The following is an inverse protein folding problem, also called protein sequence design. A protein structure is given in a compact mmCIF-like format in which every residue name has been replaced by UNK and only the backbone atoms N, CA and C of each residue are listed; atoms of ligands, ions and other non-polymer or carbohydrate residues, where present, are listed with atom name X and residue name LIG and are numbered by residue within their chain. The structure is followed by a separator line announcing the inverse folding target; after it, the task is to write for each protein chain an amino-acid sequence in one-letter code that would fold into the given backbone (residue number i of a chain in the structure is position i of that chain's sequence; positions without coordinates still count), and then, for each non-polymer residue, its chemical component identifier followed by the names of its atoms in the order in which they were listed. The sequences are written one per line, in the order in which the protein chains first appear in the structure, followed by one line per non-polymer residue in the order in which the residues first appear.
data_IF_392395781656
#
_entry.id   IF_392395781656
#
_cell.length_a   1.000
_cell.length_b   1.000
_cell.length_c   1.000
_cell.angle_alpha   90.00
_cell.angle_beta   90.00
_cell.angle_gamma   90.00
#
_symmetry.space_group_name_H-M   'P 1'
#
loop_
_entity.id
_entity.type
_entity.pdbx_description
1 polymer ?
#
# COMPACT_ATOMS: atom_id res chain seq x y z
N UNK A 1 -35.52 26.72 4.42
CA UNK A 1 -35.83 25.28 4.82
C UNK A 1 -34.56 25.03 3.67
N UNK A 2 -33.51 24.37 4.62
CA UNK A 2 -32.62 23.36 4.01
C UNK A 2 -33.09 22.79 3.34
N UNK A 3 -32.89 22.09 1.90
CA UNK A 3 -33.19 21.17 1.66
C UNK A 3 -31.94 19.79 1.97
N UNK A 4 -32.62 19.09 2.97
CA UNK A 4 -31.58 17.53 3.16
C UNK A 4 -31.26 17.06 2.00
N UNK A 5 -29.79 16.85 1.70
CA UNK A 5 -29.29 16.68 1.00
C UNK A 5 -29.39 15.30 0.80
N UNK A 6 -29.94 14.45 -0.13
CA UNK A 6 -30.21 13.12 -0.66
C UNK A 6 -28.89 12.34 -0.62
N UNK A 7 -28.70 11.00 -0.20
CA UNK A 7 -27.69 10.22 -0.10
C UNK A 7 -28.15 9.83 -2.03
N UNK A 8 -27.13 9.70 -3.11
CA UNK A 8 -26.79 9.47 -4.38
C UNK A 8 -26.23 8.30 -4.65
N UNK A 9 -26.16 7.55 -5.87
CA UNK A 9 -25.29 6.42 -5.41
C UNK A 9 -26.10 5.26 -5.46
N UNK A 10 -25.66 4.19 -4.90
CA UNK A 10 -26.03 2.80 -4.45
C UNK A 10 -25.77 2.99 -3.32
N UNK A 11 -27.07 3.02 -2.58
CA UNK A 11 -27.09 2.99 -0.80
C UNK A 11 -27.72 1.74 -0.05
N UNK A 12 -26.62 1.42 0.51
CA UNK A 12 -26.85 0.29 1.63
C UNK A 12 -27.41 1.09 2.96
N UNK A 13 -27.89 0.59 3.80
CA UNK A 13 -28.53 1.16 5.31
C UNK A 13 -28.19 -0.53 5.54
N UNK A 14 -27.57 -0.28 7.65
CA UNK A 14 -27.88 -1.72 8.19
C UNK A 14 -28.90 -1.96 7.95
N UNK A 15 -29.29 -3.90 8.03
CA UNK A 15 -30.13 -4.29 7.60
C UNK A 15 -31.21 -4.75 6.43
N UNK A 16 -30.69 -3.74 5.34
CA UNK A 16 -31.19 -3.97 4.00
C UNK A 16 -30.21 -5.18 3.42
N UNK A 17 -30.83 -5.94 2.48
CA UNK A 17 -30.07 -6.78 1.80
C UNK A 17 -28.80 -6.36 1.07
N UNK A 18 -28.05 -7.76 1.26
CA UNK A 18 -26.47 -7.26 0.95
C UNK A 18 -25.51 -5.91 1.87
N UNK A 19 -26.27 -5.80 3.08
CA UNK A 19 -25.37 -5.02 3.53
C UNK A 19 -24.36 -5.81 4.55
N UNK A 20 -24.63 -7.00 4.81
CA UNK A 20 -22.94 -8.06 5.35
C UNK A 20 -21.60 -8.41 4.02
N UNK A 21 -22.38 -7.94 3.14
CA UNK A 21 -21.84 -7.99 1.50
C UNK A 21 -20.70 -6.78 1.65
N UNK A 22 -21.23 -5.83 1.78
CA UNK A 22 -20.77 -4.44 1.79
C UNK A 22 -19.75 -4.14 2.82
N UNK A 23 -19.98 -4.94 4.25
CA UNK A 23 -19.39 -4.62 4.81
C UNK A 23 -18.23 -6.08 5.03
N UNK A 24 -18.01 -6.57 4.25
CA UNK A 24 -16.78 -7.75 3.80
C UNK A 24 -15.31 -5.97 3.59
N UNK A 25 -14.55 -6.87 3.95
CA UNK A 25 -13.06 -5.78 3.94
C UNK A 25 -11.82 -7.02 3.70
N UNK A 26 -10.78 -6.72 3.55
CA UNK A 26 -9.90 -7.36 3.31
C UNK A 26 -9.25 -8.54 4.60
N UNK A 27 -9.42 -7.92 6.14
CA UNK A 27 -9.58 -8.51 7.34
C UNK A 27 -11.15 -9.19 7.33
N UNK A 28 -11.33 -10.34 7.20
CA UNK A 28 -12.55 -11.20 7.37
C UNK A 28 -13.36 -10.89 8.57
N UNK A 29 -12.45 -10.97 9.76
CA UNK A 29 -13.28 -10.69 11.47
C UNK A 29 -13.32 -9.33 11.61
N UNK A 30 -14.17 -8.19 11.01
CA UNK A 30 -14.76 -6.74 10.86
C UNK A 30 -15.57 -6.64 12.27
N UNK A 31 -15.47 -6.40 13.04
CA UNK A 31 -15.79 -6.37 14.14
C UNK A 31 -16.89 -4.73 14.27
N UNK A 32 -17.10 -3.84 12.72
CA UNK A 32 -17.51 -2.38 12.44
C UNK A 32 -18.54 -2.73 11.62
N UNK A 33 -19.88 -1.55 12.55
CA UNK A 33 -21.25 -1.69 11.84
C UNK A 33 -21.35 -0.55 11.34
N UNK A 34 -21.17 0.30 10.25
CA UNK A 34 -21.15 1.29 9.58
C UNK A 34 -23.10 1.38 9.76
N UNK A 35 -23.66 2.74 9.85
CA UNK A 35 -24.94 2.80 9.77
C UNK A 35 -25.56 2.70 8.10
N UNK A 36 -24.69 3.29 7.49
CA UNK A 36 -25.24 3.22 5.55
C UNK A 36 -23.49 2.70 5.01
N UNK A 37 -23.90 2.55 3.93
CA UNK A 37 -22.81 2.36 2.63
C UNK A 37 -23.10 3.30 1.34
N UNK A 38 -22.35 4.28 1.01
CA UNK A 38 -22.77 4.58 -0.45
C UNK A 38 -21.82 4.08 -1.33
N UNK A 39 -22.29 3.45 -2.30
CA UNK A 39 -21.55 3.16 -3.24
C UNK A 39 -21.38 4.67 -4.35
N UNK A 40 -20.52 5.24 -4.39
CA UNK A 40 -20.58 6.46 -5.66
C UNK A 40 -20.03 5.36 -6.95
N UNK A 41 -20.97 6.21 -7.64
CA UNK A 41 -20.92 6.54 -9.16
C UNK A 41 -20.14 7.20 -9.87
N UNK A 42 -20.41 8.83 -9.19
CA UNK A 42 -20.20 10.07 -10.04
C UNK A 42 -19.44 11.02 -8.94
N UNK A 43 -18.49 12.01 -8.74
CA UNK A 43 -17.97 12.98 -7.79
C UNK A 43 -19.23 12.99 -7.24
N UNK A 44 -20.28 13.80 -7.69
CA UNK A 44 -21.34 14.35 -6.87
C UNK A 44 -21.81 13.45 -5.85
N UNK A 45 -22.10 12.12 -5.78
CA UNK A 45 -22.33 10.79 -5.30
C UNK A 45 -21.70 11.30 -3.67
N UNK A 46 -20.23 11.55 -4.14
CA UNK A 46 -19.67 11.59 -2.87
C UNK A 46 -19.65 12.57 -2.35
N UNK A 47 -20.09 14.03 -3.17
CA UNK A 47 -20.22 15.48 -2.19
C UNK A 47 -21.49 14.78 -1.25
N UNK A 48 -22.66 14.47 -1.77
CA UNK A 48 -23.95 14.52 -1.23
C UNK A 48 -24.09 13.84 -0.28
N UNK A 49 -22.86 12.38 -0.04
CA UNK A 49 -22.62 11.50 0.89
C UNK A 49 -22.01 12.57 2.35
N UNK A 50 -20.71 13.42 1.60
CA UNK A 50 -20.05 14.01 2.99
C UNK A 50 -21.41 15.08 3.45
N UNK A 51 -21.46 15.77 2.68
CA UNK A 51 -22.80 16.98 2.96
C UNK A 51 -23.52 16.42 3.66
N UNK A 52 -24.70 14.68 3.79
CA UNK A 52 -25.46 14.18 4.16
C UNK A 52 -24.94 13.66 5.75
N UNK A 53 -23.57 13.09 5.63
CA UNK A 53 -22.85 12.59 6.99
C UNK A 53 -22.31 13.86 8.07
N UNK A 54 -22.34 15.16 7.71
CA UNK A 54 -22.19 16.18 8.35
C UNK A 54 -23.12 17.21 8.54
N UNK A 55 -24.77 17.52 7.72
CA UNK A 55 -25.49 17.23 8.24
C UNK A 55 -25.96 16.33 9.37
N UNK A 56 -25.99 15.11 9.26
CA UNK A 56 -26.56 14.43 10.16
C UNK A 56 -25.53 13.96 11.30
N UNK A 57 -23.97 14.20 11.72
CA UNK A 57 -23.54 14.36 13.01
C UNK A 57 -22.95 13.13 12.65
N UNK A 58 -22.86 12.33 11.20
CA UNK A 58 -22.26 10.91 11.23
C UNK A 58 -20.92 11.19 10.66
N UNK A 59 -19.98 10.13 11.61
CA UNK A 59 -18.29 9.70 11.18
C UNK A 59 -18.15 9.24 9.92
N UNK A 60 -17.04 10.17 9.27
CA UNK A 60 -17.19 9.15 7.84
C UNK A 60 -15.83 8.24 7.63
N UNK A 61 -15.85 7.44 6.50
CA UNK A 61 -15.14 6.46 6.37
C UNK A 61 -14.80 6.78 4.64
N UNK A 62 -13.83 6.88 4.26
CA UNK A 62 -13.89 6.70 2.87
C UNK A 62 -13.04 5.58 2.36
N UNK A 63 -13.35 4.31 1.50
CA UNK A 63 -12.99 3.25 0.68
C UNK A 63 -12.83 3.36 -0.42
N UNK A 64 -11.89 2.38 -1.27
CA UNK A 64 -11.84 1.87 -2.78
C UNK A 64 -11.53 1.20 -2.89
N UNK A 65 -10.32 0.11 -1.99
CA UNK A 65 -10.25 -1.46 -3.13
C UNK A 65 -10.69 -2.65 -1.85
N UNK A 66 -10.92 -1.93 -0.55
CA UNK A 66 -11.61 -2.66 0.56
C UNK A 66 -10.11 -3.46 1.08
N UNK A 67 -8.91 -2.61 1.21
CA UNK A 67 -7.56 -3.67 1.70
C UNK A 67 -7.37 -2.81 2.70
N UNK A 68 -7.77 -2.01 3.47
CA UNK A 68 -7.18 -1.58 4.68
C UNK A 68 -6.83 -2.90 5.58
N UNK A 69 -5.56 -2.66 6.07
CA UNK A 69 -5.42 -4.18 6.98
C UNK A 69 -5.81 -3.24 8.23
N UNK A 70 -6.37 -2.45 8.67
CA UNK A 70 -6.81 -2.08 9.95
C UNK A 70 -8.26 -1.73 9.95
N UNK A 71 -9.11 -2.70 10.32
CA UNK A 71 -10.64 -2.02 9.63
C UNK A 71 -11.45 -0.92 9.75
N UNK A 72 -10.91 -0.41 10.96
CA UNK A 72 -11.13 0.73 11.42
C UNK A 72 -10.55 2.44 11.08
N UNK A 73 -9.48 1.56 9.78
CA UNK A 73 -9.64 2.93 9.17
C UNK A 73 -10.55 3.20 7.49
N UNK A 74 -11.29 2.08 7.48
CA UNK A 74 -12.14 2.16 6.11
C UNK A 74 -13.65 2.18 6.63
N UNK A 75 -13.66 1.64 7.69
CA UNK A 75 -15.17 1.43 8.31
C UNK A 75 -15.45 2.27 10.06
N UNK A 76 -16.53 2.59 10.38
CA UNK A 76 -16.36 3.04 11.98
C UNK A 76 -18.44 2.64 12.23
N UNK A 77 -17.90 2.30 13.48
CA UNK A 77 -19.83 2.17 13.95
C UNK A 77 -20.64 3.41 13.99
N UNK A 78 -21.43 3.10 13.55
CA UNK A 78 -22.86 4.07 13.40
C UNK A 78 -22.53 5.51 12.50
N UNK A 79 -20.86 5.04 11.56
CA UNK A 79 -20.79 5.98 10.52
C UNK A 79 -21.22 5.81 9.11
N UNK A 80 -20.67 6.51 8.15
CA UNK A 80 -21.22 6.38 6.78
C UNK A 80 -19.89 5.87 5.86
N UNK A 81 -19.46 5.07 5.29
CA UNK A 81 -18.91 4.53 4.53
C UNK A 81 -18.92 4.76 3.14
N UNK A 82 -17.79 5.79 2.41
CA UNK A 82 -18.14 6.23 1.02
C UNK A 82 -17.15 5.49 0.31
N UNK A 83 -17.58 4.33 -0.36
CA UNK A 83 -16.94 3.50 -1.10
C UNK A 83 -17.36 4.41 -2.76
N UNK A 84 -16.02 4.31 -2.85
CA UNK A 84 -15.50 4.71 -4.37
C UNK A 84 -15.88 3.54 -5.71
N UNK A 85 -15.40 2.26 -5.10
CA UNK A 85 -15.58 1.16 -5.91
C UNK A 85 -16.38 0.75 -7.43
N UNK A 86 -16.92 1.87 -7.26
CA UNK A 86 -17.99 1.89 -8.54
C UNK A 86 -17.42 2.77 -9.73
N UNK A 87 -16.51 3.44 -9.08
CA UNK A 87 -15.70 4.35 -10.25
C UNK A 87 -14.53 4.12 -10.75
N UNK A 88 -15.01 3.60 -11.87
CA UNK A 88 -13.58 2.79 -13.22
C UNK A 88 -13.07 3.60 -13.86
N UNK A 89 -13.71 4.34 -14.50
CA UNK A 89 -13.06 5.08 -15.25
C UNK A 89 -11.58 4.89 -16.05
N UNK A 90 -11.00 4.58 -17.25
CA UNK A 90 -8.91 4.57 -16.85
C UNK A 90 -9.28 5.03 -18.57
N UNK A 91 -8.63 6.43 -18.42
CA UNK A 91 -8.40 7.12 -20.28
C UNK A 91 -6.83 7.39 -20.20
N UNK A 92 -5.98 6.78 -20.74
CA UNK A 92 -4.81 7.24 -21.17
C UNK A 92 -4.70 7.95 -22.28
N UNK A 93 -3.50 8.76 -22.00
CA UNK A 93 -3.23 9.81 -23.26
C UNK A 93 -1.55 9.53 -23.98
N UNK A 94 -1.66 9.12 -24.62
CA UNK A 94 -0.22 8.26 -25.27
C UNK A 94 0.15 9.16 -25.72
N UNK A 95 -0.03 10.16 -25.99
CA UNK A 95 0.99 11.48 -27.24
C UNK A 95 1.46 12.45 -25.34
N UNK A 96 0.90 12.70 -24.33
CA UNK A 96 1.28 12.88 -23.46
C UNK A 96 2.13 11.97 -22.78
N UNK A 97 1.82 11.18 -22.10
CA UNK A 97 2.45 10.14 -21.32
C UNK A 97 1.85 9.90 -20.52
N UNK A 98 0.46 10.14 -20.24
CA UNK A 98 -0.26 10.34 -19.14
C UNK A 98 -1.67 9.25 -18.79
N UNK A 99 -2.25 9.05 -17.22
CA UNK A 99 -3.28 8.10 -17.52
C UNK A 99 -4.40 8.92 -16.45
N UNK A 100 -5.77 9.58 -16.71
CA UNK A 100 -6.50 9.71 -15.69
C UNK A 100 -7.21 8.18 -15.26
N UNK A 101 -7.30 8.06 -14.10
CA UNK A 101 -8.07 6.59 -13.36
C UNK A 101 -8.83 7.48 -12.54
N UNK A 102 -9.91 6.49 -12.02
CA UNK A 102 -10.95 6.89 -11.08
C UNK A 102 -10.92 6.20 -10.15
N UNK A 103 -10.50 6.58 -9.01
CA UNK A 103 -10.20 6.24 -7.78
C UNK A 103 -10.76 4.79 -7.12
N UNK A 104 -11.31 4.65 -7.58
CA UNK A 104 -12.52 2.94 -7.39
C UNK A 104 -11.53 1.91 -8.40
N UNK A 105 -10.88 2.33 -8.82
CA UNK A 105 -9.78 1.31 -9.57
C UNK A 105 -8.70 0.50 -8.78
N UNK A 106 -8.77 -0.88 -8.79
CA UNK A 106 -7.78 -1.65 -8.49
C UNK A 106 -6.37 -1.45 -9.36
N UNK A 107 -5.05 -2.01 -8.88
CA UNK A 107 -3.89 -1.65 -9.30
C UNK A 107 -4.09 -2.90 -10.19
N UNK A 108 -4.73 -3.99 -10.26
CA UNK A 108 -4.14 -4.93 -11.39
C UNK A 108 -5.11 -4.79 -13.05
N UNK A 109 -5.72 -4.19 -12.39
CA UNK A 109 -7.06 -3.35 -13.96
C UNK A 109 -6.13 -2.35 -14.51
N UNK A 110 -5.60 -1.70 -13.81
CA UNK A 110 -4.98 -0.84 -14.19
C UNK A 110 -3.51 -0.73 -15.05
N UNK A 111 -3.35 -1.67 -14.75
CA UNK A 111 -1.37 -2.29 -14.93
C UNK A 111 -1.97 -3.23 -16.37
N UNK A 112 -3.20 -4.00 -16.33
CA UNK A 112 -3.70 -4.81 -17.63
C UNK A 112 -3.70 -3.77 -18.64
N UNK A 113 -5.03 -2.86 -18.17
CA UNK A 113 -4.86 -1.67 -19.40
C UNK A 113 -4.03 -1.24 -19.89
N UNK A 114 -2.90 -0.91 -19.27
CA UNK A 114 -1.64 0.02 -19.56
C UNK A 114 -0.46 -0.86 -20.40
N UNK A 115 -0.36 -1.85 -19.93
CA UNK A 115 0.45 -2.89 -20.75
C UNK A 115 -0.13 -3.62 -21.52
N UNK A 116 -1.51 -3.72 -22.17
CA UNK A 116 -2.09 -3.85 -23.56
C UNK A 116 -1.71 -2.70 -24.31
N UNK A 117 -1.00 -1.67 -23.83
CA UNK A 117 -1.41 -0.48 -24.73
C UNK A 117 0.75 -0.06 -24.89
N UNK A 118 1.33 -0.59 -24.21
CA UNK A 118 2.93 -0.22 -24.52
C UNK A 118 3.32 0.15 -23.25
N UNK A 119 2.19 0.37 -21.85
CA UNK A 119 2.73 1.56 -21.06
C UNK A 119 2.64 0.65 -19.99
N UNK A 120 3.71 1.52 -19.10
CA UNK A 120 3.72 0.88 -17.09
C UNK A 120 4.04 2.24 -16.97
N UNK A 121 3.36 1.87 -15.01
CA UNK A 121 3.58 2.73 -14.28
C UNK A 121 3.87 1.99 -12.84
N UNK A 122 4.24 2.76 -11.65
CA UNK A 122 4.99 1.87 -10.89
C UNK A 122 3.48 2.01 -9.40
N UNK A 123 3.08 0.73 -10.43
CA UNK A 123 1.83 0.20 -8.91
C UNK A 123 2.18 -1.06 -8.44
N UNK A 124 1.45 -1.01 -7.39
CA UNK A 124 2.09 -1.86 -6.02
C UNK A 124 2.01 -3.73 -6.70
N UNK A 125 2.35 -4.62 -6.11
CA UNK A 125 2.36 -5.67 -6.60
C UNK A 125 1.16 -6.83 -6.61
N UNK A 126 0.24 -6.18 -5.10
CA UNK A 126 -1.27 -6.76 -5.46
C UNK A 126 -2.48 -6.49 -6.32
N UNK A 127 -2.95 -7.12 -6.67
CA UNK A 127 -3.88 -6.52 -8.09
C UNK A 127 -4.84 -5.67 -7.61
N UNK A 128 -5.40 -6.57 -6.15
CA UNK A 128 -6.85 -6.16 -5.68
C UNK A 128 -6.84 -5.15 -5.12
N UNK A 129 -5.72 -4.39 -4.25
CA UNK A 129 -5.55 -3.18 -3.49
C UNK A 129 -6.33 -1.96 -4.68
N UNK A 130 -7.12 -0.97 -3.84
CA UNK A 130 -7.44 -0.18 -4.54
C UNK A 130 -6.45 0.94 -4.66
N UNK A 131 -6.54 1.79 -6.05
CA UNK A 131 -5.36 2.68 -6.00
C UNK A 131 -6.06 3.89 -5.35
N UNK A 132 -6.87 4.31 -4.93
CA UNK A 132 -7.40 5.55 -4.03
C UNK A 132 -7.18 5.55 -2.53
N UNK A 133 -6.58 4.40 -1.98
CA UNK A 133 -5.36 4.09 -0.78
C UNK A 133 -4.22 4.55 -1.16
N UNK A 134 -3.81 3.43 -1.87
CA UNK A 134 -2.44 3.21 -1.58
C UNK A 134 -1.32 4.47 -1.95
N UNK A 135 -1.70 4.98 -3.21
CA UNK A 135 -1.76 5.90 -3.61
C UNK A 135 -1.18 7.05 -2.71
N UNK A 136 -1.99 8.04 -2.02
CA UNK A 136 -1.69 9.12 -0.67
C UNK A 136 -0.98 8.51 0.59
N UNK A 137 -0.28 7.00 0.29
CA UNK A 137 0.71 6.22 1.42
C UNK A 137 1.94 6.22 0.93
N UNK A 138 2.02 6.56 -0.60
CA UNK A 138 3.59 6.79 -1.39
C UNK A 138 3.00 5.63 -2.08
N UNK A 139 2.69 3.87 -1.97
CA UNK A 139 2.44 2.88 -2.92
C UNK A 139 4.09 2.48 -3.40
N UNK A 140 4.23 1.49 -2.61
CA UNK A 140 5.31 0.82 -2.95
C UNK A 140 5.40 -0.56 -3.95
N UNK A 141 6.23 -1.19 -4.82
CA UNK A 141 6.10 -1.89 -5.65
C UNK A 141 7.48 -1.81 -6.47
N UNK A 142 7.50 -3.16 -7.45
CA UNK A 142 8.49 -3.89 -8.07
C UNK A 142 9.15 -2.70 -9.24
N UNK A 143 8.84 -1.79 -9.35
CA UNK A 143 9.39 -0.61 -10.60
C UNK A 143 9.64 0.34 -9.71
N UNK A 144 9.63 0.44 -8.53
CA UNK A 144 10.21 1.68 -7.83
C UNK A 144 11.68 2.07 -7.60
N UNK A 145 12.43 1.35 -8.13
CA UNK A 145 13.59 1.95 -8.04
C UNK A 145 13.83 2.09 -9.66
N UNK A 146 13.21 1.96 -10.69
CA UNK A 146 13.41 2.55 -11.72
C UNK A 146 12.35 3.91 -11.86
N UNK A 147 11.55 4.17 -11.75
CA UNK A 147 10.01 5.07 -11.68
C UNK A 147 9.79 5.54 -10.74
N UNK A 148 10.23 5.58 -9.46
CA UNK A 148 9.81 6.10 -8.48
C UNK A 148 8.17 4.98 -7.61
N UNK A 149 8.09 5.86 -6.64
CA UNK A 149 6.78 5.43 -5.78
C UNK A 149 5.24 6.10 -6.81
N UNK A 150 4.28 5.55 -6.42
CA UNK A 150 2.96 5.56 -7.43
C UNK A 150 2.63 7.19 -6.95
N UNK A 151 2.70 7.39 -5.84
CA UNK A 151 3.04 8.77 -5.54
C UNK A 151 3.85 10.13 -6.60
N UNK A 152 4.89 9.45 -6.61
CA UNK A 152 5.89 10.26 -7.43
C UNK A 152 5.40 10.60 -8.70
N UNK A 153 4.62 9.82 -9.18
CA UNK A 153 4.13 9.86 -10.68
C UNK A 153 2.87 10.20 -10.72
N UNK A 154 2.25 11.03 -9.79
CA UNK A 154 0.71 11.50 -9.10
C UNK A 154 1.27 13.35 -9.72
N UNK A 155 0.71 13.24 -10.66
CA UNK A 155 0.40 14.91 -11.57
C UNK A 155 -0.82 15.03 -10.80
N UNK A 156 -1.95 15.15 -10.93
CA UNK A 156 -2.70 15.81 -10.62
C UNK A 156 -3.68 14.72 -9.62
N UNK A 157 -4.76 15.54 -8.87
CA UNK A 157 -5.65 14.62 -8.25
C UNK A 157 -6.90 15.76 -8.23
N UNK A 158 -8.08 14.79 -8.44
CA UNK A 158 -9.80 15.60 -7.82
C UNK A 158 -10.35 15.11 -6.63
N UNK A 159 -10.33 15.73 -5.70
CA UNK A 159 -11.36 15.31 -4.17
C UNK A 159 -12.21 15.58 -3.66
N UNK A 160 -13.23 15.57 -2.94
CA UNK A 160 -14.42 16.11 -2.25
C UNK A 160 -13.92 16.45 -0.93
N UNK A 161 -13.62 17.55 -0.70
CA UNK A 161 -13.12 17.99 0.61
C UNK A 161 -14.50 17.81 2.00
N UNK A 162 -13.89 18.35 2.70
CA UNK A 162 -14.73 18.23 4.54
C UNK A 162 -16.03 18.97 4.07
N UNK A 163 -15.94 19.88 3.36
CA UNK A 163 -17.61 21.14 2.83
C UNK A 163 -17.89 20.42 2.27
N UNK A 164 -17.82 19.33 1.35
CA UNK A 164 -18.52 18.60 0.06
C UNK A 164 -18.23 19.58 -1.37
N UNK A 165 -17.10 20.40 -1.03
CA UNK A 165 -16.67 20.91 -2.53
C UNK A 165 -15.60 19.98 -3.23
N UNK A 166 -15.70 20.22 -4.38
CA UNK A 166 -14.93 19.48 -5.36
C UNK A 166 -13.70 20.05 -5.42
N UNK A 167 -12.24 19.45 -5.42
CA UNK A 167 -11.35 20.30 -5.09
C UNK A 167 -9.96 19.50 -6.42
N UNK A 168 -9.40 20.25 -7.20
CA UNK A 168 -8.31 19.90 -7.76
C UNK A 168 -7.04 20.32 -6.96
N UNK A 169 -6.42 19.67 -7.41
CA UNK A 169 -4.71 20.34 -7.04
C UNK A 169 -3.30 19.29 -8.17
N UNK A 170 -2.73 19.97 -8.20
CA UNK A 170 -1.34 20.14 -9.40
C UNK A 170 -0.27 20.83 -9.05
N UNK A 171 0.40 20.79 -9.83
CA UNK A 171 1.63 22.23 -9.21
C UNK A 171 1.51 23.42 -9.59
N UNK A 172 0.31 24.06 -10.08
CA UNK A 172 0.21 25.24 -10.17
C UNK A 172 -1.18 25.40 -9.38
N UNK A 173 -2.29 24.46 -9.16
CA UNK A 173 -3.27 25.04 -8.29
C UNK A 173 -3.05 24.12 -7.06
N UNK A 174 -3.31 24.61 -5.58
CA UNK A 174 -3.61 23.76 -4.31
C UNK A 174 -2.24 22.71 -4.31
N UNK A 175 -1.08 23.42 -4.48
CA UNK A 175 0.24 22.62 -4.57
C UNK A 175 0.98 22.00 -3.26
N UNK A 176 -0.17 22.45 -2.27
CA UNK A 176 0.33 22.22 -0.69
C UNK A 176 -0.08 20.60 -0.60
N UNK A 177 -1.50 20.23 -1.04
CA UNK A 177 -2.39 19.47 -1.69
C UNK A 177 -1.98 18.04 -1.81
N UNK A 178 -1.43 18.52 -3.07
CA UNK A 178 -0.32 17.62 -4.03
C UNK A 178 0.21 17.04 -3.36
N UNK A 179 1.04 17.64 -2.50
CA UNK A 179 2.21 17.87 -1.89
C UNK A 179 2.26 16.75 -0.44
N UNK A 180 0.89 16.89 0.03
CA UNK A 180 0.35 15.82 0.94
C UNK A 180 0.08 14.71 0.42
N UNK A 181 -1.02 14.70 -0.66
CA UNK A 181 -1.45 13.31 -1.07
C UNK A 181 0.01 12.47 -1.66
N UNK A 182 1.08 12.95 -1.80
CA UNK A 182 2.20 12.29 -2.22
C UNK A 182 2.86 11.61 -0.67
N UNK A 183 2.18 11.07 -0.27
CA UNK A 183 3.00 10.31 1.07
C UNK A 183 1.84 10.80 2.38
N UNK A 184 1.11 11.79 2.32
CA UNK A 184 0.14 11.77 3.80
C UNK A 184 -0.60 10.78 4.24
N UNK A 185 -0.80 9.86 3.39
CA UNK A 185 -1.65 8.44 3.79
C UNK A 185 -2.97 8.89 3.41
N UNK A 186 -4.05 7.98 3.08
CA UNK A 186 -5.40 8.28 2.92
C UNK A 186 -6.02 8.53 3.54
N UNK A 187 -7.80 8.77 3.87
CA UNK A 187 -8.40 9.03 4.65
C UNK A 187 -8.56 10.61 5.47
N UNK A 188 -7.28 11.43 5.14
CA UNK A 188 -6.90 12.50 6.40
C UNK A 188 -7.00 13.82 5.24
N UNK A 189 -7.72 13.82 3.85
CA UNK A 189 -7.81 15.34 3.82
C UNK A 189 -9.18 15.43 3.15
N UNK A 190 -9.88 14.63 2.52
CA UNK A 190 -11.57 14.16 1.62
C UNK A 190 -11.18 12.57 1.25
N UNK A 191 -12.26 12.68 0.35
CA UNK A 191 -12.44 11.58 -0.57
C UNK A 191 -11.68 11.79 -1.94
N UNK A 192 -11.00 11.17 -2.36
CA UNK A 192 -10.16 11.15 -4.05
C UNK A 192 -11.18 10.56 -4.24
N UNK A 193 -11.50 10.89 -6.00
CA UNK A 193 -12.25 10.58 -6.90
C UNK A 193 -11.18 10.23 -8.12
N UNK A 194 -10.68 11.10 -8.68
CA UNK A 194 -9.49 11.12 -9.59
C UNK A 194 -8.11 11.03 -9.22
N UNK A 195 -7.37 10.44 -10.15
CA UNK A 195 -5.75 10.78 -10.57
C UNK A 195 -5.33 10.84 -11.61
N UNK A 196 -4.16 11.80 -11.91
CA UNK A 196 -3.46 11.67 -13.26
C UNK A 196 -1.94 11.67 -13.21
N UNK A 197 -1.55 10.31 -13.26
CA UNK A 197 -0.41 10.06 -13.29
C UNK A 197 0.38 9.69 -14.85
N UNK A 198 1.70 10.26 -14.57
CA UNK A 198 3.05 10.09 -15.25
C UNK A 198 2.60 8.55 -15.62
N UNK A 199 2.73 8.14 -17.07
CA UNK A 199 3.28 6.54 -17.12
C UNK A 199 4.07 6.97 -18.40
N UNK A 200 4.87 5.57 -18.52
CA UNK A 200 5.98 5.61 -19.37
C UNK A 200 5.90 4.43 -20.35
N UNK A 201 6.65 4.26 -21.92
CA UNK A 201 6.62 3.06 -22.22
C UNK A 201 7.35 1.68 -21.85
N UNK A 202 6.38 0.64 -21.49
CA UNK A 202 7.01 -0.58 -21.32
C UNK A 202 7.81 -0.84 -22.20
N UNK A 203 9.11 -1.68 -22.00
CA UNK A 203 9.89 -2.50 -23.09
C UNK A 203 8.70 -3.58 -23.98
N UNK A 204 9.07 -4.06 -24.76
CA UNK A 204 8.43 -5.05 -25.76
C UNK A 204 8.78 -6.31 -25.01
N UNK A 205 9.67 -6.58 -24.04
CA UNK A 205 10.10 -7.50 -23.14
C UNK A 205 10.82 -7.34 -21.87
N UNK A 206 10.66 -8.04 -20.85
CA UNK A 206 11.76 -8.15 -19.58
C UNK A 206 11.77 -9.54 -19.36
N UNK A 207 12.96 -9.19 -18.41
CA UNK A 207 12.83 -10.90 -17.52
C UNK A 207 12.28 -10.61 -16.46
N UNK A 208 11.59 -12.15 -15.95
CA UNK A 208 11.15 -12.16 -14.40
C UNK A 208 11.83 -13.41 -13.53
N UNK A 209 11.74 -13.18 -12.56
CA UNK A 209 12.93 -14.80 -11.73
C UNK A 209 11.78 -14.48 -10.66
N UNK A 210 11.79 -16.19 -10.18
CA UNK A 210 11.40 -16.47 -8.65
C UNK A 210 12.63 -17.45 -8.66
N UNK A 211 12.77 -17.83 -7.24
CA UNK A 211 13.45 -18.27 -6.69
C UNK A 211 13.48 -18.91 -5.66
N UNK A 212 13.56 -20.42 -5.10
CA UNK A 212 13.10 -20.54 -3.59
C UNK A 212 14.12 -21.33 -2.94
N UNK A 213 14.07 -21.17 -1.74
CA UNK A 213 14.95 -22.09 -0.66
C UNK A 213 14.62 -22.72 0.07
N UNK A 214 15.02 -23.67 1.12
CA UNK A 214 14.66 -24.04 1.79
C UNK A 214 14.40 -23.45 2.94
N UNK A 215 13.69 -23.27 4.21
CA UNK A 215 13.05 -22.21 5.49
C UNK A 215 14.99 -22.04 6.33
N UNK A 216 15.49 -23.91 6.34
CA UNK A 216 16.62 -23.50 7.01
C UNK A 216 17.89 -22.28 6.31
N UNK A 217 17.34 -22.25 5.42
CA UNK A 217 18.37 -21.50 4.29
C UNK A 217 18.56 -19.42 4.98
N UNK A 218 17.43 -19.33 5.73
CA UNK A 218 16.65 -18.02 5.74
C UNK A 218 17.34 -16.62 6.16
N UNK A 219 18.54 -16.71 6.86
CA UNK A 219 19.64 -16.26 7.56
C UNK A 219 20.60 -15.90 6.86
N UNK A 220 21.16 -16.82 5.62
CA UNK A 220 22.01 -17.00 5.18
C UNK A 220 21.26 -16.11 3.55
N UNK A 221 20.13 -16.30 3.27
CA UNK A 221 19.51 -15.55 2.29
C UNK A 221 19.51 -14.25 2.24
N UNK A 222 19.06 -13.92 3.64
CA UNK A 222 18.77 -12.36 4.10
C UNK A 222 19.36 -11.51 4.40
N UNK A 223 20.79 -12.17 4.87
CA UNK A 223 22.20 -11.49 4.94
C UNK A 223 22.18 -11.18 3.35
N UNK A 224 22.89 -11.69 2.83
CA UNK A 224 22.87 -11.95 1.35
C UNK A 224 22.29 -10.84 0.71
N UNK A 225 21.10 -11.17 0.73
CA UNK A 225 20.08 -10.11 0.08
C UNK A 225 20.23 -8.79 0.48
N UNK A 226 20.12 -8.57 2.01
CA UNK A 226 20.66 -7.18 2.52
C UNK A 226 21.66 -6.36 1.74
N UNK A 227 22.89 -6.93 1.40
CA UNK A 227 23.90 -6.26 1.11
C UNK A 227 23.87 -5.96 -0.71
N UNK A 228 23.03 -7.35 -1.30
CA UNK A 228 22.93 -7.39 -2.94
C UNK A 228 22.20 -6.64 -3.46
N UNK A 229 21.09 -6.60 -2.82
CA UNK A 229 19.88 -6.26 -3.53
C UNK A 229 19.84 -4.43 -3.78
N UNK A 230 20.01 -3.59 -2.65
CA UNK A 230 20.51 -1.94 -2.84
C UNK A 230 21.63 -1.85 -4.12
N UNK A 231 22.55 -3.08 -4.23
CA UNK A 231 23.97 -2.38 -5.29
C UNK A 231 23.48 -3.13 -6.46
N UNK A 232 22.24 -3.36 -6.98
CA UNK A 232 22.05 -4.21 -7.91
C UNK A 232 21.89 -2.78 -8.95
N UNK A 233 21.40 -3.27 -9.92
CA UNK A 233 20.93 -2.19 -11.18
C UNK A 233 19.85 -1.54 -10.64
N UNK A 234 19.38 -0.29 -11.19
CA UNK A 234 17.71 0.05 -11.24
C UNK A 234 16.52 -0.50 -11.27
N UNK A 235 17.59 -1.00 -12.87
CA UNK A 235 16.06 -1.80 -13.44
C UNK A 235 15.63 -3.35 -12.90
N UNK A 236 16.58 -4.01 -11.84
CA UNK A 236 16.03 -4.67 -10.87
C UNK A 236 15.31 -4.64 -10.01
N UNK A 237 13.91 -4.85 -9.87
CA UNK A 237 12.80 -5.04 -8.51
C UNK A 237 13.33 -6.35 -8.01
N UNK A 238 13.09 -6.74 -6.70
CA UNK A 238 13.27 -7.36 -5.85
C UNK A 238 12.46 -7.76 -4.60
N UNK A 239 11.93 -8.50 -4.25
CA UNK A 239 10.70 -8.85 -3.09
C UNK A 239 11.83 -10.64 -2.38
N UNK A 240 12.04 -10.32 -1.16
CA UNK A 240 12.22 -11.27 -0.41
C UNK A 240 11.10 -11.39 0.39
N UNK A 241 10.46 -12.89 0.63
CA UNK A 241 9.56 -13.60 1.94
C UNK A 241 10.20 -14.69 2.17
N UNK A 242 10.06 -14.13 3.65
CA UNK A 242 10.63 -15.15 4.50
C UNK A 242 8.87 -15.66 5.48
N UNK A 243 8.57 -17.22 5.38
CA UNK A 243 7.09 -17.37 5.66
C UNK A 243 7.65 -17.93 7.02
N UNK A 244 6.66 -18.87 7.89
CA UNK A 244 7.11 -19.13 9.08
C UNK A 244 7.68 -20.86 9.10
N UNK A 245 8.20 -21.22 10.10
CA UNK A 245 9.37 -22.36 10.31
C UNK A 245 8.31 -23.30 9.89
N UNK A 246 7.04 -23.59 10.19
CA UNK A 246 5.96 -24.45 10.09
C UNK A 246 5.48 -24.68 8.76
N UNK A 247 6.44 -25.46 7.62
CA UNK A 247 5.44 -25.15 5.77
C UNK A 247 5.76 -23.75 5.35
N UNK A 248 6.69 -22.95 5.76
CA UNK A 248 7.18 -21.79 5.14
C UNK A 248 8.30 -22.57 4.38
N UNK A 249 8.74 -20.97 3.41
CA UNK A 249 10.34 -21.04 2.84
C UNK A 249 10.90 -19.87 2.95
N UNK A 250 11.90 -19.51 1.68
CA UNK A 250 12.21 -18.21 1.89
C UNK A 250 12.01 -18.01 0.29
N UNK A 251 11.46 -17.08 -0.91
CA UNK A 251 11.38 -17.08 -1.71
C UNK A 251 11.47 -15.72 -2.16
N UNK A 252 12.26 -15.40 -2.88
CA UNK A 252 12.34 -14.18 -4.21
C UNK A 252 11.84 -13.51 -5.10
N UNK A 253 11.32 -13.26 -5.35
CA UNK A 253 10.31 -12.48 -6.32
C UNK A 253 10.66 -11.13 -6.81
N UNK A 254 11.20 -11.47 -7.97
CA UNK A 254 11.21 -10.20 -9.23
C UNK A 254 11.62 -9.91 -10.42
N UNK A 255 11.70 -8.90 -11.14
CA UNK A 255 11.79 -8.65 -12.62
C UNK A 255 12.87 -7.39 -12.75
N UNK A 256 13.28 -7.73 -14.26
CA UNK A 256 14.64 -7.16 -14.55
C UNK A 256 13.94 -6.52 -15.97
N UNK A 257 14.14 -4.87 -16.22
CA UNK A 257 13.99 -4.51 -16.90
C UNK A 257 15.14 -4.59 -18.20
N UNK A 258 15.45 -5.75 -18.64
CA UNK A 258 16.13 -6.00 -19.69
C UNK A 258 16.05 -7.31 -20.03
N UNK A 259 17.03 -7.91 -20.87
CA UNK A 259 17.67 -9.77 -21.26
C UNK A 259 17.83 -10.64 -19.96
N UNK A 260 17.82 -11.48 -20.44
CA UNK A 260 18.15 -12.43 -19.69
C UNK A 260 19.15 -12.88 -19.37
N UNK A 261 20.29 -12.55 -20.20
CA UNK A 261 21.65 -12.27 -19.72
C UNK A 261 22.10 -11.38 -18.77
N UNK A 262 21.59 -10.20 -19.07
CA UNK A 262 21.77 -9.34 -17.94
C UNK A 262 21.05 -9.14 -16.83
N UNK A 263 20.52 -9.88 -16.66
CA UNK A 263 19.30 -10.34 -15.56
C UNK A 263 19.88 -11.44 -14.62
N UNK A 264 20.73 -12.17 -15.80
CA UNK A 264 21.56 -13.52 -14.77
C UNK A 264 22.97 -12.88 -14.40
N UNK A 265 23.15 -12.13 -14.70
CA UNK A 265 24.76 -11.24 -13.93
C UNK A 265 24.23 -10.24 -12.93
N UNK A 266 23.41 -10.18 -12.96
CA UNK A 266 22.78 -9.05 -11.58
C UNK A 266 22.51 -10.29 -10.70
N UNK A 267 22.04 -11.10 -10.84
CA UNK A 267 21.56 -12.39 -10.14
C UNK A 267 22.31 -13.11 -9.28
N UNK A 268 23.50 -13.46 -10.57
CA UNK A 268 24.76 -14.03 -10.07
C UNK A 268 24.82 -14.29 -8.48
N UNK A 269 25.41 -13.36 -7.99
CA UNK A 269 25.49 -12.99 -6.46
C UNK A 269 24.39 -13.55 -5.09
N UNK A 270 23.35 -13.43 -5.45
CA UNK A 270 22.29 -14.34 -4.68
C UNK A 270 21.86 -15.83 -5.20
N UNK A 271 22.34 -16.04 -6.41
CA UNK A 271 21.76 -17.56 -7.18
C UNK A 271 22.88 -18.35 -6.69
N UNK A 272 24.43 -17.72 -6.09
CA UNK A 272 25.00 -18.81 -5.21
C UNK A 272 25.18 -18.87 -3.82
N UNK A 273 23.91 -18.64 -3.74
CA UNK A 273 23.86 -18.66 -1.86
C UNK A 273 23.05 -19.69 -1.54
N UNK A 274 23.26 -20.48 -0.83
CA UNK A 274 23.02 -21.76 -0.01
C UNK A 274 22.38 -22.74 -1.79
N UNK A 275 21.37 -23.62 -1.32
CA UNK A 275 20.62 -24.48 -2.38
C UNK A 275 19.48 -24.26 -2.86
N UNK A 276 19.11 -23.22 -3.29
CA UNK A 276 17.70 -23.23 -4.13
C UNK A 276 16.85 -24.60 -4.41
N UNK A 277 15.81 -24.60 -3.78
CA UNK A 277 14.92 -25.51 -4.55
C UNK A 277 14.36 -25.21 -5.29
N UNK A 278 13.84 -24.26 -5.82
CA UNK A 278 13.46 -23.62 -7.48
C UNK A 278 13.94 -22.55 -7.60
N UNK A 279 13.87 -22.51 -9.18
CA UNK A 279 14.69 -21.16 -9.99
C UNK A 279 13.69 -21.38 -11.19
N UNK A 280 13.01 -20.14 -11.06
CA UNK A 280 12.40 -19.90 -12.38
C UNK A 280 12.84 -18.64 -13.21
N UNK A 281 13.42 -18.24 -13.95
CA UNK A 281 14.35 -17.04 -14.72
C UNK A 281 13.97 -17.28 -16.29
N UNK A 282 12.75 -16.15 -16.72
CA UNK A 282 12.30 -15.66 -17.96
C UNK A 282 12.24 -15.06 -18.53
N UNK A 283 12.46 -14.81 -19.97
CA UNK A 283 12.24 -13.31 -20.65
C UNK A 283 11.06 -13.74 -21.30
N UNK A 284 10.29 -12.41 -21.27
CA UNK A 284 8.53 -12.51 -21.15
C UNK A 284 7.87 -11.02 -22.27
N UNK A 285 7.36 -11.23 -23.02
CA UNK A 285 6.34 -10.09 -23.11
C UNK A 285 5.79 -9.40 -22.02
N UNK A 286 5.64 -8.05 -22.10
CA UNK A 286 5.91 -7.03 -21.08
C UNK A 286 4.55 -7.71 -20.41
N UNK A 287 3.16 -8.05 -20.78
CA UNK A 287 2.24 -8.24 -20.50
C UNK A 287 2.02 -9.61 -19.73
N UNK A 288 3.04 -10.28 -20.14
CA UNK A 288 3.19 -11.44 -19.14
C UNK A 288 4.12 -11.01 -17.95
N UNK A 289 5.22 -10.81 -17.97
CA UNK A 289 5.69 -9.88 -16.64
C UNK A 289 4.81 -9.52 -15.43
N UNK A 290 4.02 -8.79 -16.28
CA UNK A 290 3.06 -8.47 -15.65
C UNK A 290 2.19 -8.94 -14.73
N UNK A 291 1.85 -9.92 -15.18
CA UNK A 291 0.85 -11.46 -14.94
C UNK A 291 1.40 -12.20 -13.79
N UNK A 292 2.59 -12.54 -14.07
CA UNK A 292 3.75 -13.10 -13.20
C UNK A 292 3.96 -12.41 -11.92
N UNK A 293 4.16 -10.79 -12.29
CA UNK A 293 4.31 -10.07 -11.10
C UNK A 293 3.60 -10.00 -10.36
N UNK A 294 1.90 -9.88 -10.32
CA UNK A 294 0.69 -9.50 -9.87
C UNK A 294 -0.09 -11.06 -9.69
N UNK A 295 0.67 -11.52 -8.87
CA UNK A 295 -0.01 -13.08 -8.29
C UNK A 295 -1.29 -12.74 -7.99
N UNK A 296 -2.67 -13.75 -8.06
CA UNK A 296 -3.35 -13.67 -8.20
C UNK A 296 -4.00 -13.59 -6.33
N UNK A 297 -4.41 -12.47 -5.98
CA UNK A 297 -4.26 -12.29 -4.47
C UNK A 297 -6.23 -12.50 -4.05
N UNK A 298 -5.97 -13.20 -3.04
CA UNK A 298 -7.03 -14.18 -2.85
C UNK A 298 -8.40 -13.32 -2.16
N UNK A 299 -7.82 -11.83 -2.25
CA UNK A 299 -8.81 -10.79 -0.87
C UNK A 299 -10.04 -10.73 -0.62
N UNK A 300 -10.91 -11.53 -1.99
CA UNK A 300 -12.38 -12.06 -1.08
C UNK A 300 -12.60 -13.20 -0.28
N UNK A 301 -11.72 -14.24 -0.54
CA UNK A 301 -11.90 -15.92 -0.11
C UNK A 301 -11.05 -15.95 1.16
N UNK A 302 -9.98 -14.38 1.48
CA UNK A 302 -8.76 -14.52 2.67
C UNK A 302 -9.59 -14.83 3.76
N UNK A 303 -9.00 -15.61 4.74
CA UNK A 303 -9.64 -16.44 5.80
C UNK A 303 -8.41 -16.33 7.01
N UNK A 304 -7.81 -15.57 6.53
CA UNK A 304 -6.77 -15.52 7.87
C UNK A 304 -7.22 -13.61 8.44
N UNK A 305 -7.28 -13.04 9.74
CA UNK A 305 -6.67 -12.16 10.27
C UNK A 305 -5.06 -12.24 10.29
N UNK A 306 -4.98 -10.17 10.28
CA UNK A 306 -3.81 -10.25 10.11
C UNK A 306 -3.23 -9.23 11.47
N UNK A 307 -2.14 -8.94 11.96
CA UNK A 307 -1.43 -7.86 12.31
C UNK A 307 -0.02 -7.32 11.77
N UNK A 308 -0.08 -6.52 11.49
CA UNK A 308 1.27 -6.05 10.55
C UNK A 308 1.83 -5.07 11.38
N UNK A 309 3.33 -4.95 10.99
CA UNK A 309 4.30 -3.50 11.66
C UNK A 309 5.21 -3.77 10.35
N UNK A 310 6.15 -2.48 10.01
CA UNK A 310 6.82 -2.08 9.23
C UNK A 310 7.75 -1.09 9.45
N UNK A 311 8.78 -1.66 8.72
CA UNK A 311 10.20 -0.12 8.74
C UNK A 311 11.22 -0.26 7.38
N UNK A 312 11.85 0.75 7.54
CA UNK A 312 12.90 0.68 6.78
C UNK A 312 14.18 0.85 7.32
N UNK A 313 15.36 -0.23 6.37
CA UNK A 313 16.38 -0.25 7.11
C UNK A 313 17.49 0.41 6.17
N UNK A 314 18.24 0.80 6.89
CA UNK A 314 19.25 2.01 6.29
C UNK A 314 21.20 0.70 6.13
N UNK A 315 21.07 -0.26 7.30
CA UNK A 315 22.25 -1.07 7.12
C UNK A 315 22.01 -2.68 7.08
N UNK A 316 22.69 -3.82 7.04
CA UNK A 316 21.91 -5.55 7.14
C UNK A 316 21.75 -5.28 8.71
N UNK A 317 20.79 -6.42 8.91
CA UNK A 317 20.58 -6.76 9.81
C UNK A 317 21.77 -7.08 10.68
N UNK A 318 22.21 -7.06 12.36
CA UNK A 318 22.67 -7.82 13.25
C UNK A 318 22.65 -9.16 13.73
N UNK A 319 22.88 -9.57 14.30
CA UNK A 319 22.60 -11.15 14.66
C UNK A 319 21.58 -11.11 15.69
N UNK A 320 21.49 -9.91 16.55
CA UNK A 320 20.45 -9.22 17.63
C UNK A 320 19.18 -9.50 16.81
N UNK A 321 18.97 -8.95 15.66
CA UNK A 321 18.02 -8.54 14.60
C UNK A 321 17.08 -10.09 14.09
N UNK A 322 18.31 -10.87 13.37
CA UNK A 322 18.10 -11.93 13.13
C UNK A 322 17.88 -13.11 14.04
N UNK A 323 17.93 -12.91 15.42
CA UNK A 323 17.24 -13.63 16.44
C UNK A 323 15.89 -13.13 16.71
N UNK A 324 16.00 -12.33 16.57
CA UNK A 324 14.43 -11.85 16.83
C UNK A 324 13.41 -11.98 15.86
N UNK A 325 13.96 -12.55 14.76
CA UNK A 325 13.25 -12.98 13.04
C UNK A 325 13.32 -14.51 13.23
N UNK A 326 14.09 -15.03 13.90
CA UNK A 326 13.81 -16.17 14.27
C UNK A 326 12.93 -16.74 14.99
N UNK A 327 12.95 -16.15 16.50
CA UNK A 327 11.85 -16.32 17.35
C UNK A 327 10.38 -15.86 16.61
N UNK A 328 10.20 -15.27 15.72
CA UNK A 328 9.00 -14.43 15.37
C UNK A 328 8.41 -15.57 14.48
N UNK A 329 9.39 -15.82 13.71
CA UNK A 329 8.98 -17.33 12.57
C UNK A 329 8.80 -18.70 12.95
N UNK A 330 9.84 -18.75 14.21
CA UNK A 330 9.54 -19.94 15.40
C UNK A 330 7.92 -19.90 15.47
N UNK A 331 7.05 -18.72 15.89
CA UNK A 331 6.25 -18.79 16.68
C UNK A 331 4.92 -18.79 15.80
N UNK A 332 5.54 -17.78 14.80
CA UNK A 332 4.37 -17.57 13.87
C UNK A 332 2.96 -18.98 13.81
N UNK A 333 2.56 -18.53 13.56
CA UNK A 333 1.12 -19.62 13.32
C UNK A 333 1.69 -20.48 11.69
N UNK A 334 1.79 -21.61 11.55
CA UNK A 334 2.27 -22.47 10.67
C UNK A 334 0.77 -22.67 9.68
N UNK A 335 1.06 -23.02 8.47
CA UNK A 335 -0.19 -22.68 7.49
C UNK A 335 -0.87 -21.46 7.33
N UNK A 336 -0.78 -20.25 7.65
CA UNK A 336 -0.75 -19.17 7.51
C UNK A 336 0.21 -17.97 6.52
N UNK A 337 -0.42 -17.12 5.68
CA UNK A 337 0.79 -15.99 5.33
C UNK A 337 1.62 -15.26 6.44
N UNK A 338 1.80 -15.69 7.49
CA UNK A 338 2.56 -15.29 8.33
C UNK A 338 3.81 -14.99 8.05
N UNK A 339 5.17 -13.81 8.38
CA UNK A 339 6.35 -14.21 8.06
C UNK A 339 6.90 -12.38 7.96
N UNK A 340 8.31 -12.31 7.40
CA UNK A 340 8.73 -11.34 6.77
C UNK A 340 8.87 -10.85 5.45
N UNK A 341 8.71 -10.21 4.88
CA UNK A 341 8.86 -9.50 3.65
C UNK A 341 9.88 -8.50 3.42
N UNK A 342 11.01 -8.25 2.67
CA UNK A 342 11.50 -7.02 2.17
C UNK A 342 11.31 -6.96 0.66
N UNK A 343 12.09 -5.68 0.43
CA UNK A 343 11.55 -5.02 -0.56
C UNK A 343 12.66 -3.86 -0.50
N UNK A 344 13.34 -4.14 -2.21
CA UNK A 344 14.88 -3.24 -2.35
C UNK A 344 14.58 -1.93 -2.35
N UNK A 345 15.26 -1.05 -2.25
CA UNK A 345 15.37 0.17 -2.56
C UNK A 345 15.83 1.15 -2.95
N UNK A 346 15.86 2.09 -2.38
CA UNK A 346 16.91 3.10 -3.52
C UNK A 346 16.65 3.60 -5.24
N UNK A 347 17.58 3.89 -5.93
CA UNK A 347 17.40 4.15 -7.22
C UNK A 347 16.50 5.60 -7.46
N UNK A 348 15.42 5.63 -8.53
CA UNK A 348 14.34 6.34 -8.29
C UNK A 348 13.92 7.12 -6.77
N UNK A 349 13.73 6.25 -6.02
CA UNK A 349 12.99 6.85 -4.97
C UNK A 349 14.26 7.94 -4.58
N UNK A 350 15.21 7.12 -4.05
CA UNK A 350 16.20 7.81 -2.99
C UNK A 350 16.90 9.18 -3.70
N UNK A 351 16.37 9.07 -5.29
CA UNK A 351 16.99 10.39 -5.90
C UNK A 351 16.27 11.82 -5.41
N UNK A 352 14.73 11.40 -4.85
CA UNK A 352 13.59 12.61 -4.27
C UNK A 352 14.32 12.92 -3.15
N UNK A 353 14.29 14.32 -2.63
CA UNK A 353 14.63 14.70 -1.69
C UNK A 353 13.23 14.20 -0.32
N UNK A 354 13.42 14.07 0.70
CA UNK A 354 12.66 13.54 2.09
C UNK A 354 11.47 14.62 1.80
N UNK A 355 11.63 15.93 1.49
CA UNK A 355 10.66 16.77 2.11
C UNK A 355 9.93 17.11 0.53
N UNK A 356 10.60 16.71 -0.50
CA UNK A 356 9.95 17.50 -2.17
C UNK A 356 8.16 16.61 -1.94
N UNK A 357 7.87 15.67 -1.14
CA UNK A 357 6.73 15.38 -1.15
C UNK A 357 6.67 14.69 0.40
N UNK A 358 5.30 14.01 0.79
CA UNK A 358 5.32 14.62 2.07
C UNK A 358 5.63 12.74 2.18
N UNK A 359 6.22 11.75 1.63
CA UNK A 359 6.98 9.88 2.03
C UNK A 359 8.09 10.90 2.29
N UNK A 360 7.96 10.69 3.48
CA UNK A 360 9.91 10.90 4.04
C UNK A 360 10.72 9.81 4.11
N UNK A 361 10.68 8.86 4.27
CA UNK A 361 11.38 7.44 3.85
C UNK A 361 12.29 7.25 2.92
N UNK A 362 13.23 7.81 2.51
CA UNK A 362 13.65 8.24 0.79
C UNK A 362 14.98 7.54 0.90
N UNK A 363 15.66 7.90 1.92
CA UNK A 363 17.24 6.99 1.99
C UNK A 363 17.35 5.90 2.72
N UNK A 364 17.04 4.96 1.96
CA UNK A 364 16.96 3.52 3.15
C UNK A 364 17.74 2.56 1.85
N UNK A 365 18.02 1.65 2.08
CA UNK A 365 18.64 0.50 1.08
C UNK A 365 17.79 -0.92 1.06
N UNK A 366 16.43 -0.70 1.90
CA UNK A 366 15.21 -1.41 1.72
C UNK A 366 14.11 -1.28 2.81
N UNK A 367 13.59 -1.84 2.32
CA UNK A 367 11.94 -1.88 3.18
C UNK A 367 12.02 -2.97 3.67
N UNK A 368 10.80 -3.13 5.03
CA UNK A 368 10.93 -4.62 5.53
C UNK A 368 9.51 -4.44 6.13
N UNK A 369 8.26 -5.42 6.18
CA UNK A 369 7.37 -5.56 7.13
C UNK A 369 7.31 -7.21 7.46
N UNK A 370 6.70 -7.26 8.23
CA UNK A 370 6.42 -8.32 9.15
C UNK A 370 4.65 -8.88 9.83
N UNK A 371 3.97 -9.86 9.56
CA UNK A 371 3.19 -9.94 9.70
C UNK A 371 2.67 -11.50 10.63
N UNK A 372 1.85 -11.62 11.40
CA UNK A 372 1.39 -12.54 12.21
C UNK A 372 0.00 -12.67 11.58
N UNK A 373 -0.60 -14.06 11.30
CA UNK A 373 -1.87 -14.64 10.93
C UNK A 373 -2.66 -15.85 11.91
N UNK A 374 -3.98 -15.37 11.62
CA UNK A 374 -4.57 -16.40 12.52
C UNK A 374 -6.04 -16.35 11.66
N UNK A 375 -6.40 -17.85 11.87
CA UNK A 375 -8.19 -18.27 11.51
C UNK A 375 -8.64 -18.01 12.53
N UNK A 376 -8.80 -18.30 13.84
CA UNK A 376 -9.28 -18.36 14.73
C UNK A 376 -9.13 -16.89 16.18
N UNK A 377 -10.32 -16.35 16.37
CA UNK A 377 -10.55 -15.01 16.89
C UNK A 377 -9.47 -15.18 18.02
N UNK A 378 -10.09 -16.60 18.81
CA UNK A 378 -9.07 -16.68 20.27
C UNK A 378 -7.27 -16.79 20.05
N UNK A 379 -6.82 -16.81 18.87
CA UNK A 379 -5.95 -16.62 18.73
C UNK A 379 -5.18 -14.99 18.72
N UNK A 380 -5.98 -14.21 18.72
CA UNK A 380 -6.02 -12.76 17.99
C UNK A 380 -4.60 -12.10 19.13
N UNK A 381 -4.97 -12.37 20.19
CA UNK A 381 -4.39 -11.42 21.31
C UNK A 381 -2.21 -11.92 21.22
N UNK A 382 -2.59 -13.25 20.96
CA UNK A 382 -1.08 -14.12 21.09
C UNK A 382 -0.20 -13.12 19.51
N UNK A 383 -1.01 -13.54 18.83
CA UNK A 383 -0.68 -13.07 17.47
C UNK A 383 0.02 -11.67 17.41
N UNK A 384 -0.92 -10.18 18.03
CA UNK A 384 -0.83 -9.38 18.20
C UNK A 384 0.33 -8.97 19.05
N UNK A 385 0.12 -9.78 20.04
CA UNK A 385 1.86 -9.63 20.94
C UNK A 385 2.93 -10.14 20.48
N UNK A 386 3.12 -11.16 19.70
CA UNK A 386 3.64 -11.25 18.81
C UNK A 386 4.46 -10.46 17.88
N UNK A 387 3.46 -9.75 17.02
CA UNK A 387 4.23 -8.79 16.17
C UNK A 387 4.87 -7.47 16.54
N UNK A 388 3.79 -7.05 17.54
CA UNK A 388 4.09 -5.63 18.64
C UNK A 388 5.70 -6.18 19.18
N UNK A 389 5.93 -7.06 19.90
CA UNK A 389 6.66 -7.19 20.31
C UNK A 389 8.49 -7.39 19.42
N UNK A 390 8.06 -7.96 18.53
CA UNK A 390 9.22 -8.22 17.14
C UNK A 390 9.59 -6.54 17.19
N UNK A 391 8.34 -5.79 16.56
CA UNK A 391 8.91 -4.22 16.16
C UNK A 391 9.98 -3.90 17.49
N UNK A 392 9.66 -3.63 18.62
CA UNK A 392 10.62 -3.27 19.62
C UNK A 392 11.73 -4.16 19.64
N UNK A 393 11.79 -5.35 19.28
CA UNK A 393 13.07 -5.98 18.70
C UNK A 393 14.10 -5.13 17.80
N UNK A 394 13.46 -4.79 16.72
CA UNK A 394 13.81 -4.18 15.46
C UNK A 394 13.93 -2.77 15.74
N UNK A 395 13.25 -2.32 16.09
CA UNK A 395 13.34 -0.81 16.47
C UNK A 395 14.79 0.07 16.35
N UNK A 396 15.42 -0.73 17.15
CA UNK A 396 16.85 0.14 16.76
C UNK A 396 17.77 -0.27 15.60
N UNK A 397 17.12 -1.08 14.40
CA UNK A 397 17.61 -1.24 13.53
C UNK A 397 16.91 -1.24 11.86
N UNK A 398 15.83 -0.41 12.72
CA UNK A 398 14.63 0.40 11.40
C UNK A 398 15.05 2.02 11.69
N UNK A 399 14.48 2.30 10.54
CA UNK A 399 13.51 3.92 10.62
C UNK A 399 12.04 3.87 10.40
N UNK A 400 11.24 4.43 10.82
CA UNK A 400 10.27 5.12 10.50
C UNK A 400 9.18 3.66 10.65
N UNK A 401 7.87 4.15 9.51
CA UNK A 401 7.13 2.91 9.49
C UNK A 401 6.63 3.19 7.90
N UNK A 402 5.69 2.50 7.51
CA UNK A 402 4.95 2.80 6.55
C UNK A 402 3.04 2.39 6.51
N UNK A 403 2.84 4.14 6.01
CA UNK A 403 1.57 4.29 6.55
C UNK A 403 0.51 3.75 5.60
N UNK A 404 0.58 2.88 5.00
CA UNK A 404 -0.32 1.97 4.15
C UNK A 404 -0.32 1.00 4.61
N UNK A 405 0.87 0.29 5.47
CA UNK A 405 1.22 -0.79 6.54
C UNK A 405 1.13 -0.29 7.88
N UNK A 406 0.02 -0.08 8.20
CA UNK A 406 -0.51 0.68 9.50
C UNK A 406 -0.07 -0.18 10.77
N UNK A 407 -0.15 0.08 12.23
CA UNK A 407 0.62 -0.53 13.23
C UNK A 407 0.25 -0.11 14.35
N UNK A 408 -1.02 -0.07 14.84
CA UNK A 408 -1.81 0.82 15.65
C UNK A 408 -0.89 0.86 17.05
N UNK A 409 -0.17 -0.59 17.46
CA UNK A 409 0.43 -0.30 18.27
C UNK A 409 1.62 0.72 18.53
N UNK A 410 1.72 1.88 17.45
CA UNK A 410 3.11 2.37 17.37
C UNK A 410 2.09 3.81 18.18
N UNK A 411 2.57 4.40 19.18
CA UNK A 411 1.91 5.52 20.17
C UNK A 411 2.01 7.25 19.33
N UNK A 412 3.92 7.16 19.07
CA UNK A 412 3.39 8.66 18.31
C UNK A 412 3.83 8.38 16.91
N UNK A 413 2.82 7.95 16.51
CA UNK A 413 2.66 7.17 14.75
C UNK A 413 2.91 8.77 13.81
N UNK A 414 2.43 10.10 13.89
CA UNK A 414 2.84 11.57 13.15
C UNK A 414 4.21 10.92 12.60
N UNK A 415 5.28 11.39 13.78
CA UNK A 415 6.32 11.48 13.35
C UNK A 415 7.27 9.78 12.83
N UNK A 416 7.08 8.80 13.22
CA UNK A 416 7.19 7.22 13.07
C UNK A 416 6.78 7.20 11.27
N UNK A 417 5.49 7.73 10.76
CA UNK A 417 4.75 7.41 9.49
C UNK A 417 5.78 8.58 8.59
N UNK A 418 5.66 10.25 9.09
CA UNK A 418 6.00 10.84 8.30
C UNK A 418 7.47 11.78 8.56
N UNK A 419 7.88 11.36 9.68
CA UNK A 419 9.31 12.06 9.97
C UNK A 419 8.56 13.64 10.45
N UNK A 420 10.16 14.41 9.32
CA UNK A 420 10.28 15.81 9.88
C UNK A 420 8.64 16.74 8.85
N UNK A 421 8.12 15.41 8.13
CA UNK A 421 6.95 15.98 7.18
C UNK A 421 6.19 16.12 8.19
N UNK A 422 5.83 15.96 9.11
CA UNK A 422 4.26 16.03 10.14
C UNK A 422 4.31 17.28 10.31
N UNK A 423 5.02 18.14 10.71
CA UNK A 423 4.51 19.63 11.51
C UNK A 423 3.97 20.25 10.29
N UNK A 424 4.17 19.94 8.59
CA UNK A 424 3.52 20.51 7.08
C UNK A 424 2.16 19.92 7.04
N UNK A 425 2.60 18.12 7.05
CA UNK A 425 1.28 17.72 7.38
C UNK A 425 0.27 18.34 8.21
N UNK A 426 0.00 18.40 8.90
CA UNK A 426 -0.99 19.06 9.70
C UNK A 426 -1.30 20.33 9.42
N UNK A 427 -0.56 21.15 9.12
CA UNK A 427 -0.79 22.58 8.43
C UNK A 427 -1.90 22.61 7.28
N UNK A 428 -1.46 21.85 6.47
CA UNK A 428 -2.10 21.14 5.08
C UNK A 428 -3.20 20.65 5.91
N UNK A 429 -3.53 20.01 6.74
CA UNK A 429 -4.84 19.14 6.90
C UNK A 429 -5.67 20.54 7.91
N UNK A 430 -5.21 21.26 8.54
CA UNK A 430 -5.86 22.41 8.87
C UNK A 430 -6.33 23.41 7.83
N UNK A 431 -5.79 23.44 6.64
CA UNK A 431 -5.84 24.09 5.29
C UNK A 431 -7.68 23.46 4.93
N UNK A 432 -7.45 22.19 4.85
CA UNK A 432 -8.21 21.76 4.43
C UNK A 432 -9.78 20.68 4.62
N UNK A 433 -9.51 20.79 5.74
CA UNK A 433 -9.77 19.99 7.51
C UNK A 433 -9.79 20.10 8.47
N UNK A 434 -9.90 22.09 8.45
CA UNK A 434 -9.87 22.00 10.15
C UNK A 434 -10.76 21.58 11.07
N UNK A 435 -11.91 21.08 10.90
CA UNK A 435 -12.68 20.54 11.99
C UNK A 435 -12.40 18.77 12.11
N UNK A 436 -11.06 18.30 11.30
CA UNK A 436 -10.94 17.00 11.38
C UNK A 436 -12.18 16.06 11.35
N UNK A 437 -12.72 16.54 10.08
CA UNK A 437 -14.34 15.31 9.57
C UNK A 437 -13.27 14.35 9.30
N UNK A 438 -12.41 14.36 8.58
CA UNK A 438 -12.11 12.91 7.69
C UNK A 438 -10.69 12.45 9.10
N UNK A 439 -11.40 11.56 9.88
CA UNK A 439 -10.56 11.12 11.22
C UNK A 439 -10.46 9.68 11.33
N UNK A 440 -9.20 9.15 11.90
CA UNK A 440 -9.17 7.95 12.68
C UNK A 440 -8.23 7.33 13.51
N UNK A 441 -7.96 6.25 14.07
CA UNK A 441 -7.13 6.24 15.45
C UNK A 441 -5.73 6.76 14.95
N UNK A 442 -5.45 6.72 13.83
CA UNK A 442 -3.73 7.37 13.43
C UNK A 442 -3.90 8.59 12.31
N UNK A 443 -5.10 8.91 12.32
CA UNK A 443 -4.85 10.30 11.01
C UNK A 443 -4.25 11.50 11.62
N UNK A 444 -3.80 12.40 10.79
CA UNK A 444 -3.26 13.94 10.82
C UNK A 444 -4.31 14.49 11.47
N UNK A 445 -3.67 15.25 12.78
CA UNK A 445 -5.26 16.52 13.58
C UNK A 445 -4.47 17.26 12.80
N UNK A 446 -5.04 18.52 12.67
CA UNK A 446 -4.49 20.10 12.30
C UNK A 446 -3.95 20.30 13.09
N UNK A 447 -3.32 21.77 12.50
CA UNK A 447 -2.66 22.36 14.03
C UNK A 447 -3.60 23.29 14.57
N UNK A 448 -4.05 23.56 15.82
CA UNK A 448 -4.82 24.41 16.84
C UNK A 448 -4.56 26.06 16.22
#
# INVERSE_FOLDING_TARGET
VSSQKKLTGRVIFKGDPGYERARKNWDPHTDRFPKVFVFAQETKDVANAISWARHNNVPIRPRSGRHALETNLSQVNGGIVIDVSEMKKIKLNKKSGTVVVETGNRVGRIVDALAKQGFMAPFGDSPTVGIGGITPGGGIGPLQRTIGLICDNLLELEMVDAKGRVIRANKKQNSDLLWATRGGGGGNFGVYTKYKFKVRRAPAKATVFQITWPWAQFEKVVKKWQVWAPNTSTKLGSELSVGPKKGGNVSMLGLYLGSKSEALRQLAPILNVGTPTQKTIEYLPYTQVTKFMLAPDPVLTQRFSNQFSSGFGRRPFPEKAFKAMREFLEKAEGGTPAGFYFLNWGGAVSRIAPQATAFYWRKADYYVEWNSSWVKPSHAAKNIALTRSTRKKLEPYIVGSYINVPDQGITCSGPVYYGKNYARLRKVKAKYDPQNVFNNPQSIPPVK
#
